data_IF_273080490450
#
_entry.id   IF_273080490450
#
_cell.length_a   1.000
_cell.length_b   1.000
_cell.length_c   1.000
_cell.angle_alpha   90.00
_cell.angle_beta   90.00
_cell.angle_gamma   90.00
#
_symmetry.space_group_name_H-M   'P 1'
#
loop_
_entity.id
_entity.type
_entity.pdbx_description
1 polymer ?
#
# COMPACT_ATOMS: atom_id res chain seq x y z
N UNK A 1 1.96 6.48 20.66
CA UNK A 1 3.04 5.63 20.06
C UNK A 1 2.98 5.86 18.65
N UNK A 2 4.47 6.30 17.95
CA UNK A 2 4.73 6.25 16.85
C UNK A 2 4.54 4.26 15.75
N UNK A 3 3.50 4.60 14.75
CA UNK A 3 2.75 3.44 14.29
C UNK A 3 3.65 2.98 13.21
N UNK A 4 3.52 4.34 11.93
CA UNK A 4 4.27 4.22 11.01
C UNK A 4 5.34 5.40 11.09
N UNK A 5 6.46 5.00 11.11
CA UNK A 5 7.91 6.25 10.61
C UNK A 5 8.29 5.84 9.28
N UNK A 6 8.86 6.95 8.77
CA UNK A 6 9.13 7.21 7.33
C UNK A 6 10.49 8.01 7.55
N UNK A 7 11.87 7.48 6.79
CA UNK A 7 13.03 8.33 6.69
C UNK A 7 13.74 8.45 5.15
N UNK A 8 13.69 8.75 5.22
CA UNK A 8 14.72 9.81 3.61
C UNK A 8 14.00 8.58 2.42
N UNK A 9 12.60 8.58 2.63
CA UNK A 9 12.41 6.99 1.62
C UNK A 9 12.32 7.80 0.32
N UNK A 10 13.08 7.08 -0.58
CA UNK A 10 12.72 7.69 -2.19
C UNK A 10 12.63 6.88 -3.19
N UNK A 11 12.04 6.81 -4.28
CA UNK A 11 11.36 6.09 -5.54
C UNK A 11 12.13 6.96 -6.61
N UNK A 12 13.09 6.35 -7.41
CA UNK A 12 13.40 6.16 -8.37
C UNK A 12 13.04 5.09 -9.81
N UNK A 13 12.15 5.42 -10.98
CA UNK A 13 11.75 4.10 -11.94
C UNK A 13 12.91 4.63 -12.61
N UNK A 14 13.16 3.56 -13.71
CA UNK A 14 14.25 3.33 -14.82
C UNK A 14 15.67 2.62 -14.09
N UNK A 15 16.67 2.33 -15.55
CA UNK A 15 17.51 1.83 -15.45
C UNK A 15 18.94 2.54 -14.50
N UNK A 16 18.60 4.20 -14.93
CA UNK A 16 19.79 4.88 -14.39
C UNK A 16 19.48 5.70 -12.88
N UNK A 17 19.11 4.68 -11.93
CA UNK A 17 18.62 5.77 -10.77
C UNK A 17 19.46 6.22 -10.21
N UNK A 18 21.20 5.59 -9.97
CA UNK A 18 22.03 6.58 -9.67
C UNK A 18 22.20 7.95 -9.76
N UNK A 19 22.27 8.07 -11.42
CA UNK A 19 22.58 9.22 -12.26
C UNK A 19 21.47 10.00 -11.87
N UNK A 20 20.07 9.77 -11.67
CA UNK A 20 18.74 10.93 -11.51
C UNK A 20 19.03 11.19 -10.16
N UNK A 21 19.26 10.58 -9.38
CA UNK A 21 19.43 10.60 -7.75
C UNK A 21 20.22 11.32 -7.77
N UNK A 22 21.81 11.66 -8.05
CA UNK A 22 22.58 12.72 -7.61
C UNK A 22 21.78 13.96 -8.41
N UNK A 23 21.68 13.55 -9.79
CA UNK A 23 20.69 15.11 -10.33
C UNK A 23 19.81 15.68 -9.26
N UNK A 24 19.05 15.15 -8.64
CA UNK A 24 18.18 15.22 -7.94
C UNK A 24 18.59 15.75 -6.63
N UNK A 25 19.52 15.85 -5.99
CA UNK A 25 20.43 16.16 -4.72
C UNK A 25 21.05 17.44 -5.45
N UNK A 26 21.24 17.38 -6.85
CA UNK A 26 21.84 18.62 -7.21
C UNK A 26 20.40 19.72 -7.88
N UNK A 27 19.19 19.40 -7.09
CA UNK A 27 17.85 20.31 -7.49
C UNK A 27 17.65 20.27 -9.15
N UNK A 28 17.99 19.80 -9.83
CA UNK A 28 17.84 19.30 -11.66
C UNK A 28 16.24 19.17 -11.32
N UNK A 29 15.52 19.81 -12.60
CA UNK A 29 14.40 19.19 -12.59
C UNK A 29 13.78 18.07 -12.95
N UNK A 30 12.70 17.33 -12.55
CA UNK A 30 12.13 16.50 -12.84
C UNK A 30 12.48 15.92 -14.22
N UNK A 31 11.82 17.04 -14.92
CA UNK A 31 11.85 16.88 -16.16
C UNK A 31 13.40 16.99 -17.38
N UNK A 32 14.09 17.07 -16.98
CA UNK A 32 15.58 17.22 -17.11
C UNK A 32 16.27 16.02 -16.84
N UNK A 33 16.13 15.59 -15.61
CA UNK A 33 16.46 13.88 -15.03
C UNK A 33 15.84 13.27 -15.98
N UNK A 34 14.44 13.12 -16.80
CA UNK A 34 13.64 12.47 -17.49
C UNK A 34 14.64 12.49 -18.48
N UNK A 35 14.54 13.61 -19.40
CA UNK A 35 14.89 13.74 -20.61
C UNK A 35 16.59 12.93 -20.94
N UNK A 36 17.55 13.03 -19.57
CA UNK A 36 18.96 13.05 -19.48
C UNK A 36 19.19 11.46 -19.38
N UNK A 37 18.44 10.81 -18.16
CA UNK A 37 18.18 9.35 -17.99
C UNK A 37 17.33 8.64 -18.03
N UNK A 38 16.12 8.83 -18.79
CA UNK A 38 14.78 8.04 -18.41
C UNK A 38 14.33 7.32 -17.63
N UNK A 39 14.51 8.42 -16.44
CA UNK A 39 14.67 7.73 -15.28
C UNK A 39 13.01 8.64 -14.67
N UNK A 40 12.39 8.11 -13.55
CA UNK A 40 10.99 9.28 -13.10
C UNK A 40 11.46 9.06 -12.05
N UNK A 41 11.27 10.44 -11.34
CA UNK A 41 11.02 10.50 -9.87
C UNK A 41 9.88 10.34 -9.41
N UNK A 42 9.55 9.57 -8.53
CA UNK A 42 7.99 8.93 -8.68
C UNK A 42 8.03 9.81 -6.58
N UNK A 43 8.94 9.58 -5.77
CA UNK A 43 9.45 10.01 -4.48
C UNK A 43 10.86 10.43 -4.01
N UNK A 44 10.60 11.70 -3.36
CA UNK A 44 12.38 11.89 -3.06
C UNK A 44 11.85 12.54 -1.80
N UNK A 45 12.48 11.84 -0.83
CA UNK A 45 13.48 12.03 0.20
C UNK A 45 12.42 12.50 1.13
N UNK A 46 11.21 11.70 1.14
CA UNK A 46 10.04 11.63 2.06
C UNK A 46 10.39 11.03 3.71
N UNK A 47 10.14 12.17 4.54
CA UNK A 47 10.23 11.61 6.33
C UNK A 47 8.84 11.94 6.54
N UNK A 48 8.03 11.18 7.14
CA UNK A 48 7.63 11.48 8.22
C UNK A 48 6.78 10.36 9.20
N UNK A 49 6.09 11.28 10.48
CA UNK A 49 5.31 10.03 11.32
C UNK A 49 4.07 10.00 10.94
N UNK A 50 3.53 8.62 11.33
CA UNK A 50 2.03 8.78 12.05
C UNK A 50 1.99 7.70 13.49
N UNK A 51 0.94 8.46 14.04
CA UNK A 51 0.92 8.28 15.63
C UNK A 51 -0.01 6.88 15.27
N UNK A 52 -0.41 6.47 16.84
CA UNK A 52 -1.87 5.95 16.76
C UNK A 52 -3.03 5.90 17.02
N UNK A 53 -3.48 5.87 16.02
CA UNK A 53 -4.85 6.27 15.90
C UNK A 53 -5.08 7.22 14.94
N UNK A 54 -4.27 8.10 14.93
CA UNK A 54 -3.76 8.92 13.68
C UNK A 54 -4.36 9.05 12.26
N UNK A 55 -5.13 9.54 11.86
CA UNK A 55 -5.50 10.04 10.34
C UNK A 55 -4.83 10.52 9.54
N UNK A 56 -3.79 10.28 9.10
CA UNK A 56 -3.00 10.49 8.26
C UNK A 56 -3.18 11.30 6.93
N UNK A 57 -3.20 12.30 5.95
CA UNK A 57 -3.91 12.63 4.35
C UNK A 57 -2.79 13.30 3.93
N UNK A 58 -2.35 12.37 2.76
CA UNK A 58 -1.41 12.77 1.80
C UNK A 58 -2.33 13.46 0.16
N UNK A 59 -1.64 14.74 0.00
CA UNK A 59 -2.70 15.79 -0.67
C UNK A 59 -1.72 15.97 -1.49
N UNK A 60 -2.15 16.36 -2.92
CA UNK A 60 -1.31 16.73 -4.52
C UNK A 60 -1.46 16.48 -5.25
N UNK A 61 -1.20 17.13 -6.92
CA UNK A 61 -1.63 16.97 -7.54
C UNK A 61 -1.59 15.62 -8.66
N UNK A 62 -2.37 15.19 -9.31
CA UNK A 62 -2.16 14.27 -9.86
C UNK A 62 -0.78 13.55 -10.67
N UNK A 63 0.00 12.95 -10.70
CA UNK A 63 1.47 12.91 -10.41
C UNK A 63 2.28 13.05 -9.76
N UNK A 64 1.86 13.71 -8.96
CA UNK A 64 2.61 14.21 -7.75
C UNK A 64 3.82 13.06 -6.42
N UNK A 65 3.14 11.73 -7.38
CA UNK A 65 3.67 10.28 -6.50
C UNK A 65 3.09 9.70 -5.69
N UNK A 66 1.81 10.63 -4.55
CA UNK A 66 0.99 10.14 -3.43
C UNK A 66 0.06 8.31 -3.85
N UNK A 67 -0.20 7.95 -5.14
CA UNK A 67 -0.16 6.07 -5.10
C UNK A 67 1.44 5.85 -4.84
N UNK A 68 2.10 6.17 -5.48
CA UNK A 68 3.60 5.60 -5.35
C UNK A 68 4.62 5.35 -3.87
N UNK A 69 3.47 6.61 -2.77
CA UNK A 69 4.07 6.55 -1.32
C UNK A 69 3.45 5.46 -0.95
N UNK A 70 2.17 5.39 -1.12
CA UNK A 70 1.16 4.48 -0.47
C UNK A 70 1.61 3.27 -0.72
N UNK A 71 1.88 2.85 -1.63
CA UNK A 71 2.77 1.72 -2.53
C UNK A 71 3.88 1.21 -1.50
N UNK A 72 4.73 1.89 -1.58
CA UNK A 72 5.90 2.38 -0.73
C UNK A 72 5.64 1.70 0.57
N UNK A 73 4.83 2.24 1.54
CA UNK A 73 4.76 1.85 2.79
C UNK A 73 4.21 0.31 3.02
N UNK A 74 3.86 -0.47 2.15
CA UNK A 74 3.23 -2.00 2.46
C UNK A 74 4.38 -2.64 1.32
N UNK A 75 5.52 -1.93 0.81
CA UNK A 75 6.75 -2.74 -0.13
C UNK A 75 5.70 -3.58 -1.17
N UNK A 76 4.33 -2.89 -1.57
CA UNK A 76 4.10 -3.02 -2.87
C UNK A 76 5.27 -2.87 -4.48
N UNK A 77 5.83 -1.78 -4.19
CA UNK A 77 7.03 -1.09 -4.86
C UNK A 77 7.87 -0.54 -4.30
N UNK A 78 9.03 -2.03 -4.28
CA UNK A 78 10.49 -1.42 -3.71
C UNK A 78 10.89 -0.15 -3.84
N UNK A 79 11.40 0.48 -2.10
CA UNK A 79 12.79 1.65 -2.30
C UNK A 79 13.59 1.80 -2.85
N UNK A 80 13.94 2.82 -3.70
CA UNK A 80 15.40 3.22 -4.10
C UNK A 80 16.41 3.20 -3.09
N UNK A 81 15.74 3.80 -2.00
CA UNK A 81 16.46 4.46 -0.83
C UNK A 81 15.31 4.80 0.50
N UNK A 82 16.04 5.10 1.54
CA UNK A 82 15.43 4.90 2.65
C UNK A 82 14.46 3.95 3.29
N UNK A 83 13.80 4.30 4.68
CA UNK A 83 13.63 2.99 5.71
C UNK A 83 12.03 3.32 5.77
N UNK A 84 11.46 2.32 6.01
CA UNK A 84 9.75 2.45 6.42
C UNK A 84 9.87 1.01 7.81
N UNK A 85 9.54 1.97 8.77
CA UNK A 85 9.22 1.06 10.13
C UNK A 85 7.63 1.33 10.34
N UNK A 86 7.14 -0.03 10.49
CA UNK A 86 5.99 -0.11 11.76
C UNK A 86 5.70 -0.50 12.37
N UNK A 87 5.70 -0.34 13.89
CA UNK A 87 5.27 -0.90 15.38
C UNK A 87 6.96 -0.88 15.30
N UNK A 88 7.70 -0.13 15.46
CA UNK A 88 9.06 0.06 15.50
C UNK A 88 10.26 -0.72 14.44
N UNK A 89 9.05 -1.80 14.14
CA UNK A 89 10.25 -3.02 12.60
C UNK A 89 10.78 -2.42 11.42
N UNK A 90 11.47 -2.63 11.15
CA UNK A 90 12.31 -2.38 9.66
C UNK A 90 11.83 -2.87 8.79
N UNK A 91 10.51 -2.51 8.29
CA UNK A 91 10.23 -3.86 7.01
C UNK A 91 10.96 -3.12 5.61
N UNK A 92 11.93 -2.50 5.52
CA UNK A 92 12.83 -2.67 4.52
C UNK A 92 13.44 -3.79 4.16
N UNK A 93 14.20 -4.26 5.35
CA UNK A 93 15.29 -5.30 5.24
C UNK A 93 14.39 -6.72 5.40
N UNK A 94 13.16 -6.57 5.87
CA UNK A 94 12.62 -7.86 5.90
C UNK A 94 12.73 -8.97 4.79
N UNK A 95 12.75 -10.37 4.80
CA UNK A 95 12.20 -11.26 3.59
C UNK A 95 10.96 -11.16 3.10
N UNK A 96 10.99 -12.19 1.69
CA UNK A 96 9.73 -12.03 1.46
C UNK A 96 8.20 -12.82 2.40
N UNK A 97 9.09 -13.82 3.10
CA UNK A 97 8.12 -14.47 4.44
C UNK A 97 7.89 -13.43 5.45
N UNK A 98 8.76 -12.65 5.77
CA UNK A 98 8.84 -12.08 6.99
C UNK A 98 7.43 -10.67 6.71
N UNK A 99 7.68 -10.06 5.09
CA UNK A 99 6.93 -9.21 4.93
C UNK A 99 5.47 -10.01 4.32
N UNK A 100 5.25 -10.88 4.22
CA UNK A 100 4.22 -11.33 4.05
C UNK A 100 3.29 -11.26 5.48
N UNK A 101 4.00 -11.70 6.90
CA UNK A 101 3.43 -11.70 7.78
C UNK A 101 2.97 -9.74 8.57
N UNK A 102 3.45 -10.02 8.14
CA UNK A 102 3.39 -8.16 8.28
C UNK A 102 2.17 -7.93 7.68
N UNK A 103 1.92 -8.00 6.45
CA UNK A 103 0.92 -7.49 5.29
C UNK A 103 -0.44 -8.60 5.68
N UNK A 104 -0.10 -9.66 6.19
CA UNK A 104 -1.06 -9.99 6.66
C UNK A 104 -1.83 -9.94 8.17
N UNK A 105 -1.41 -9.01 8.70
CA UNK A 105 -1.65 -9.12 10.70
C UNK A 105 -1.20 -7.33 10.81
N UNK A 106 -0.64 -6.72 10.45
CA UNK A 106 -0.30 -5.48 10.80
C UNK A 106 -0.44 -4.06 9.37
N UNK A 107 -0.92 -4.58 8.10
CA UNK A 107 -0.83 -3.65 7.59
C UNK A 107 -2.38 -4.11 6.18
N UNK A 108 -3.21 -3.34 6.41
CA UNK A 108 -4.52 -3.11 4.91
C UNK A 108 -4.11 -2.41 3.88
N UNK A 109 -4.46 -2.51 2.70
CA UNK A 109 -5.15 -1.43 1.88
C UNK A 109 -6.10 -1.96 0.83
N UNK A 110 -6.69 -0.71 0.93
CA UNK A 110 -8.24 0.06 -0.02
C UNK A 110 -7.44 0.30 -1.12
N UNK A 111 -7.86 -0.71 -1.99
CA UNK A 111 -7.55 -0.61 -3.55
C UNK A 111 -8.27 1.09 -4.61
N UNK A 112 -7.99 1.84 -5.63
CA UNK A 112 -9.07 2.50 -5.90
C UNK A 112 -9.87 1.84 -6.74
N UNK A 113 -9.74 0.77 -7.40
CA UNK A 113 -10.19 -0.35 -8.48
C UNK A 113 -10.86 -1.51 -7.60
N UNK A 114 -10.83 -0.76 -6.59
CA UNK A 114 -11.70 -1.99 -5.58
C UNK A 114 -10.93 -3.31 -4.90
N UNK A 115 -10.40 -3.82 -5.85
CA UNK A 115 -9.27 -5.05 -5.70
C UNK A 115 -10.16 -6.36 -5.39
N UNK A 116 -11.30 -6.46 -5.82
CA UNK A 116 -12.23 -7.82 -5.83
C UNK A 116 -12.02 -8.42 -6.80
N UNK A 117 -12.25 -9.64 -6.34
CA UNK A 117 -12.15 -11.09 -6.93
C UNK A 117 -13.42 -11.32 -8.16
N UNK A 118 -13.19 -11.03 -9.01
CA UNK A 118 -14.69 -10.84 -10.26
C UNK A 118 -15.39 -12.68 -10.00
N UNK A 119 -14.88 -13.19 -9.68
CA UNK A 119 -14.95 -14.77 -9.58
C UNK A 119 -15.36 -15.16 -8.05
N UNK A 120 -15.54 -14.44 -7.43
CA UNK A 120 -15.76 -14.77 -6.50
C UNK A 120 -17.15 -13.90 -5.74
N UNK A 121 -17.89 -14.50 -5.20
CA UNK A 121 -19.48 -13.59 -4.77
C UNK A 121 -18.97 -12.21 -3.08
N UNK A 122 -19.82 -11.80 -3.40
CA UNK A 122 -19.55 -10.60 -2.16
C UNK A 122 -19.07 -10.77 -0.62
N UNK A 123 -19.49 -12.33 -0.25
CA UNK A 123 -19.36 -12.60 1.00
C UNK A 123 -17.79 -13.38 0.58
N UNK A 124 -17.29 -14.18 -0.16
CA UNK A 124 -16.12 -15.00 -0.84
C UNK A 124 -15.10 -13.66 -0.78
N UNK A 125 -15.62 -12.49 -1.14
CA UNK A 125 -14.83 -11.31 -1.17
C UNK A 125 -14.27 -11.26 0.39
N UNK A 126 -15.50 -10.28 0.84
CA UNK A 126 -15.46 -10.04 2.35
C UNK A 126 -14.48 -11.11 3.19
N UNK A 127 -14.34 -12.22 3.37
CA UNK A 127 -14.20 -13.23 4.21
C UNK A 127 -12.79 -13.25 3.31
N UNK A 128 -12.40 -13.20 2.70
CA UNK A 128 -10.45 -13.69 1.64
C UNK A 128 -9.49 -13.13 2.92
N UNK A 129 -9.59 -12.11 3.41
CA UNK A 129 -8.33 -11.66 4.53
C UNK A 129 -8.51 -12.67 5.79
N UNK A 130 -9.88 -12.86 5.65
CA UNK A 130 -9.54 -14.17 6.94
C UNK A 130 -8.86 -15.58 6.95
N UNK A 131 -9.66 -15.74 5.19
CA UNK A 131 -9.42 -17.23 4.35
C UNK A 131 -7.23 -17.20 4.51
N UNK A 132 -7.02 -16.55 3.96
CA UNK A 132 -5.36 -15.94 3.98
C UNK A 132 -5.04 -16.20 5.61
N UNK A 133 -5.78 -15.97 6.40
CA UNK A 133 -4.80 -15.81 7.61
C UNK A 133 -5.25 -17.10 7.95
N UNK A 134 -5.99 -18.04 8.00
CA UNK A 134 -6.07 -19.42 8.01
C UNK A 134 -7.52 -19.65 9.24
N UNK A 135 -7.83 -18.53 9.00
CA UNK A 135 -9.31 -18.89 10.31
C UNK A 135 -10.09 -19.55 9.34
N UNK A 136 -10.97 -20.46 10.43
CA UNK A 136 -11.95 -21.48 10.09
C UNK A 136 -13.05 -20.75 9.56
N UNK A 137 -13.35 -21.91 8.52
CA UNK A 137 -14.39 -21.22 7.13
C UNK A 137 -16.01 -20.55 7.84
N UNK A 138 -16.58 -21.19 8.94
CA UNK A 138 -17.62 -20.92 9.69
C UNK A 138 -17.39 -19.73 10.67
N UNK A 139 -16.07 -19.69 11.09
CA UNK A 139 -16.17 -18.27 12.10
C UNK A 139 -15.88 -17.42 11.05
N UNK A 140 -14.68 -17.54 10.02
CA UNK A 140 -14.76 -16.20 8.70
C UNK A 140 -15.96 -15.59 8.26
N UNK A 141 -16.57 -16.95 7.81
CA UNK A 141 -18.29 -16.35 7.09
C UNK A 141 -19.34 -15.31 8.18
N UNK A 142 -19.19 -15.50 9.77
CA UNK A 142 -19.78 -15.21 10.24
C UNK A 142 -19.40 -13.52 10.36
N UNK A 143 -17.78 -13.61 10.47
CA UNK A 143 -17.33 -12.18 10.70
C UNK A 143 -17.73 -11.17 9.66
N UNK A 144 -17.56 -12.25 8.00
CA UNK A 144 -17.71 -11.27 6.68
C UNK A 144 -19.33 -11.02 7.26
N UNK A 145 -20.12 -11.67 7.57
CA UNK A 145 -21.65 -11.30 7.70
C UNK A 145 -22.01 -9.91 8.13
N UNK A 146 -21.21 -10.02 8.98
CA UNK A 146 -21.65 -8.82 10.25
C UNK A 146 -20.96 -7.99 9.72
N UNK A 147 -19.45 -7.87 8.99
CA UNK A 147 -19.45 -6.77 8.09
C UNK A 147 -19.91 -6.08 7.21
N UNK A 148 -20.78 -6.82 6.37
CA UNK A 148 -21.49 -7.12 5.71
C UNK A 148 -22.84 -6.14 6.12
N UNK A 149 -23.44 -6.75 7.25
CA UNK A 149 -23.98 -6.00 8.17
C UNK A 149 -24.16 -4.56 8.23
N UNK A 150 -22.91 -4.47 9.12
CA UNK A 150 -22.75 -2.94 9.11
C UNK A 150 -22.76 -2.40 7.94
N UNK A 151 -22.42 -2.52 7.05
CA UNK A 151 -22.17 -2.10 5.87
C UNK A 151 -23.54 -1.68 4.77
N UNK A 152 -24.53 -2.09 5.42
CA UNK A 152 -25.64 -2.70 4.80
C UNK A 152 -25.68 -2.97 3.68
N UNK A 153 -24.34 -4.14 3.13
CA UNK A 153 -24.78 -4.92 2.30
C UNK A 153 -24.52 -6.17 2.60
N UNK A 154 -25.09 -7.06 3.57
CA UNK A 154 -25.41 -8.05 3.46
C UNK A 154 -26.72 -8.91 2.93
N UNK A 155 -27.30 -8.00 2.31
CA UNK A 155 -28.44 -8.65 1.12
C UNK A 155 -27.59 -8.70 -0.48
N UNK A 156 -26.82 -8.22 -0.50
CA UNK A 156 -25.94 -8.52 -1.76
C UNK A 156 -24.71 -9.60 -1.50
N UNK A 157 -25.12 -10.26 -0.47
CA UNK A 157 -24.14 -11.51 -0.09
C UNK A 157 -23.30 -12.25 -1.04
N UNK A 158 -24.41 -12.98 -1.85
CA UNK A 158 -24.58 -14.28 -2.96
C UNK A 158 -24.23 -13.55 -4.23
N UNK A 159 -24.42 -12.22 -4.52
CA UNK A 159 -24.00 -11.27 -5.80
C UNK A 159 -22.51 -11.65 -6.06
N UNK A 160 -22.10 -11.08 -7.33
CA UNK A 160 -20.64 -11.11 -7.63
C UNK A 160 -20.73 -9.71 -7.66
N UNK A 161 -18.97 -9.46 -7.69
CA UNK A 161 -18.81 -8.01 -8.17
C UNK A 161 -19.41 -7.18 -8.93
N UNK A 162 -19.76 -7.71 -10.34
CA UNK A 162 -20.08 -7.08 -11.83
C UNK A 162 -22.13 -7.38 -11.60
N UNK A 163 -22.31 -7.54 -10.36
CA UNK A 163 -23.63 -6.91 -10.05
C UNK A 163 -24.23 -5.93 -9.55
N UNK A 164 -23.37 -5.41 -8.94
CA UNK A 164 -23.01 -4.12 -8.03
C UNK A 164 -23.18 -3.15 -8.54
N UNK A 165 -23.89 -2.51 -8.88
CA UNK A 165 -24.14 -0.88 -9.81
C UNK A 165 -22.51 0.37 -9.03
#
# INVERSE_FOLDING_TARGET
MVKVEVKNLTKIFGKKTQAALEMMKNRQPKTDILKKTGATVGVYDASFDVQEGEIFVIMGLSGSGKSTLIRLLNRLIEPTSGNIYIDGEDISKLSKEELREVRRHKINMVFQNFGLFPHRTILENTEYGLEVRGVPKEERQQKAEQALENSSLLSFKDQYPSQLS
#
